data_IF_675200677235
#
_entry.id   IF_675200677235
#
_cell.length_a   1.000
_cell.length_b   1.000
_cell.length_c   1.000
_cell.angle_alpha   90.00
_cell.angle_beta   90.00
_cell.angle_gamma   90.00
#
_symmetry.space_group_name_H-M   'P 1'
#
loop_
_entity.id
_entity.type
_entity.pdbx_description
1 polymer ?
#
# COMPACT_ATOMS: atom_id res chain seq x y z
N UNK A 1 8.39 21.59 16.77
CA UNK A 1 6.87 22.64 16.01
C UNK A 1 5.86 21.26 16.24
N UNK A 2 4.40 21.68 16.22
CA UNK A 2 3.70 21.26 15.81
C UNK A 2 3.48 21.01 14.19
N UNK A 3 3.35 20.13 13.35
CA UNK A 3 3.18 19.87 12.41
C UNK A 3 1.90 19.39 11.55
N UNK A 4 1.48 19.30 10.64
CA UNK A 4 0.29 19.11 9.62
C UNK A 4 1.00 18.79 8.31
N UNK A 5 1.12 17.73 7.99
CA UNK A 5 1.55 17.23 6.45
C UNK A 5 0.34 17.59 5.91
N UNK A 6 -0.31 18.68 5.20
CA UNK A 6 -1.65 18.93 4.18
C UNK A 6 -1.82 17.90 2.86
N UNK A 7 -0.65 17.63 1.98
CA UNK A 7 -0.73 16.88 1.13
C UNK A 7 -1.34 15.56 1.19
N UNK A 8 -0.50 14.47 2.15
CA UNK A 8 -0.88 13.20 2.31
C UNK A 8 -2.34 13.41 3.21
N UNK A 9 -2.60 14.53 4.32
CA UNK A 9 -4.09 14.45 4.86
C UNK A 9 -5.62 15.25 3.62
N UNK A 10 -4.86 16.04 2.96
CA UNK A 10 -6.10 16.33 1.83
C UNK A 10 -6.25 15.26 0.90
N UNK A 11 -4.75 14.04 0.46
CA UNK A 11 -5.11 13.14 -0.46
C UNK A 11 -6.56 12.17 0.49
N UNK A 12 -6.49 12.06 2.08
CA UNK A 12 -7.27 10.97 2.34
C UNK A 12 -8.44 11.57 2.71
N UNK A 13 -8.84 12.96 2.88
CA UNK A 13 -9.86 13.27 2.79
C UNK A 13 -10.88 13.44 1.35
N UNK A 14 -9.82 14.01 0.00
CA UNK A 14 -10.35 13.75 -0.88
C UNK A 14 -10.94 12.83 -1.36
N UNK A 15 -10.03 11.32 -0.99
CA UNK A 15 -10.56 10.20 -1.37
C UNK A 15 -11.49 9.51 -0.86
N UNK A 16 -11.47 9.69 0.53
CA UNK A 16 -12.98 9.31 1.04
C UNK A 16 -14.13 10.09 0.75
N UNK A 17 -14.03 11.13 0.62
CA UNK A 17 -15.35 11.88 -0.11
C UNK A 17 -15.36 11.24 -1.53
N UNK A 18 -14.62 11.69 -2.35
CA UNK A 18 -14.77 10.89 -3.61
C UNK A 18 -15.16 9.58 -3.81
N UNK A 19 -14.37 8.78 -2.97
CA UNK A 19 -15.24 7.33 -2.79
C UNK A 19 -16.51 6.81 -2.73
N UNK A 20 -17.40 7.78 -1.68
CA UNK A 20 -19.03 8.17 -1.33
C UNK A 20 -19.66 8.60 -2.37
N UNK A 21 -18.87 9.96 -3.33
CA UNK A 21 -20.02 10.76 -4.40
C UNK A 21 -19.43 9.39 -5.47
N UNK A 22 -19.03 8.06 -5.93
CA UNK A 22 -18.63 7.66 -6.51
C UNK A 22 -19.40 6.31 -6.12
N UNK A 23 -19.42 5.75 -5.21
CA UNK A 23 -20.69 5.04 -4.88
C UNK A 23 -22.33 5.49 -4.82
N UNK A 24 -22.60 6.90 -4.72
CA UNK A 24 -23.60 7.25 -4.26
C UNK A 24 -24.30 7.83 -6.12
N UNK A 25 -23.01 7.63 -6.56
CA UNK A 25 -23.17 8.22 -8.23
C UNK A 25 -24.14 6.97 -8.74
N UNK A 26 -23.02 5.90 -8.93
CA UNK A 26 -23.44 4.70 -9.22
C UNK A 26 -24.54 4.26 -9.19
N UNK A 27 -25.55 4.30 -7.62
CA UNK A 27 -26.77 4.23 -7.13
C UNK A 27 -27.65 4.82 -7.90
N UNK A 28 -27.60 6.42 -7.91
CA UNK A 28 -28.26 7.12 -8.71
C UNK A 28 -28.56 6.41 -10.11
N UNK A 29 -27.41 5.83 -10.93
CA UNK A 29 -27.62 5.85 -12.57
C UNK A 29 -26.63 7.53 -12.90
N UNK A 30 -26.37 8.43 -11.87
CA UNK A 30 -25.32 9.61 -12.73
C UNK A 30 -24.22 9.32 -13.42
N UNK A 31 -23.76 7.75 -12.58
CA UNK A 31 -21.89 7.41 -12.84
C UNK A 31 -22.25 6.27 -13.74
N UNK A 32 -22.18 5.66 -14.87
CA UNK A 32 -22.25 4.71 -15.27
C UNK A 32 -21.01 3.80 -14.79
N UNK A 33 -21.78 2.05 -14.72
CA UNK A 33 -20.78 1.38 -14.19
C UNK A 33 -19.77 1.01 -14.42
N UNK A 34 -19.12 1.22 -15.94
CA UNK A 34 -17.34 0.81 -16.22
C UNK A 34 -17.00 2.22 -15.99
N UNK A 35 -17.25 3.41 -16.20
CA UNK A 35 -16.41 4.60 -15.41
C UNK A 35 -16.27 4.34 -13.95
N UNK A 36 -17.26 3.96 -13.22
CA UNK A 36 -17.61 4.29 -11.83
C UNK A 36 -16.41 3.09 -11.32
N UNK A 37 -16.28 1.22 -11.90
CA UNK A 37 -15.29 0.65 -11.68
C UNK A 37 -14.10 1.43 -12.10
N UNK A 38 -13.67 1.82 -13.10
CA UNK A 38 -12.26 2.07 -13.59
C UNK A 38 -12.26 3.81 -11.74
N UNK A 39 -12.67 4.44 -11.72
CA UNK A 39 -12.81 5.43 -10.65
C UNK A 39 -12.87 4.84 -9.18
N UNK A 40 -13.83 4.02 -8.82
CA UNK A 40 -13.88 3.20 -7.89
C UNK A 40 -12.31 2.62 -7.64
N UNK A 41 -11.62 1.59 -8.41
CA UNK A 41 -10.46 1.00 -8.26
C UNK A 41 -9.09 2.09 -8.16
N UNK A 42 -9.16 2.85 -8.59
CA UNK A 42 -8.01 4.03 -8.46
C UNK A 42 -7.91 4.54 -7.28
N UNK A 43 -9.41 4.94 -6.74
CA UNK A 43 -9.69 5.97 -5.84
C UNK A 43 -9.40 5.07 -4.48
N UNK A 44 -9.54 3.57 -4.47
CA UNK A 44 -9.18 2.41 -3.45
C UNK A 44 -7.84 2.28 -3.73
N UNK A 45 -7.20 2.21 -4.45
CA UNK A 45 -5.45 2.00 -4.67
C UNK A 45 -4.81 3.45 -4.32
N UNK A 46 -4.98 4.59 -4.61
CA UNK A 46 -4.64 5.65 -4.39
C UNK A 46 -4.89 6.13 -2.75
N UNK A 47 -5.59 5.59 -2.10
CA UNK A 47 -5.92 5.16 -0.77
C UNK A 47 -4.91 4.48 0.36
N UNK A 48 -4.07 3.82 -0.22
CA UNK A 48 -2.72 3.44 -0.10
C UNK A 48 -1.42 4.29 0.66
N UNK A 49 -1.27 5.37 0.07
CA UNK A 49 -0.79 6.15 0.04
C UNK A 49 -1.32 6.99 1.74
N UNK A 50 -2.41 7.85 2.31
CA UNK A 50 -2.43 8.06 3.32
C UNK A 50 -2.54 6.63 4.59
N UNK A 51 -3.00 5.32 4.08
CA UNK A 51 -3.00 4.55 5.05
C UNK A 51 -1.11 3.89 5.50
N UNK A 52 -0.70 3.82 4.08
CA UNK A 52 1.21 3.64 4.54
C UNK A 52 1.64 4.50 5.14
N UNK A 53 1.82 6.34 4.93
CA UNK A 53 2.44 7.18 5.32
C UNK A 53 1.78 7.16 6.70
N UNK A 54 0.30 6.91 7.12
CA UNK A 54 0.05 7.18 8.95
C UNK A 54 0.97 6.30 9.56
N UNK A 55 1.06 4.84 8.94
CA UNK A 55 2.30 3.45 9.59
C UNK A 55 3.24 4.38 9.96
N UNK A 56 4.19 5.32 9.15
CA UNK A 56 5.29 5.89 9.13
C UNK A 56 5.55 7.25 10.61
N UNK A 57 4.03 7.93 10.84
CA UNK A 57 3.74 8.61 11.51
C UNK A 57 3.93 10.23 10.52
N UNK A 58 3.71 9.92 8.99
CA UNK A 58 3.84 11.01 8.23
C UNK A 58 3.08 12.22 8.20
N UNK A 59 1.84 12.44 8.79
CA UNK A 59 0.60 12.98 8.83
C UNK A 59 0.74 13.99 9.49
N UNK A 60 1.00 13.72 10.64
CA UNK A 60 1.08 14.94 11.60
C UNK A 60 2.03 14.78 12.68
N UNK A 61 2.44 15.51 13.36
CA UNK A 61 3.98 15.60 13.99
C UNK A 61 3.68 16.21 15.86
N UNK A 62 4.51 16.27 17.09
CA UNK A 62 4.17 16.87 18.20
C UNK A 62 2.51 16.79 18.66
N UNK A 63 1.76 17.65 18.94
CA UNK A 63 0.80 17.93 19.24
C UNK A 63 -0.50 16.98 18.59
N UNK A 64 -0.57 17.12 17.11
CA UNK A 64 -1.37 16.95 16.29
C UNK A 64 -0.90 14.96 16.05
N UNK A 65 -0.53 14.25 16.65
CA UNK A 65 0.21 12.78 16.52
C UNK A 65 -1.26 12.20 16.23
N UNK A 66 -2.18 12.05 17.05
CA UNK A 66 -3.20 11.72 16.79
C UNK A 66 -3.84 11.06 15.82
N UNK A 67 -3.44 12.02 15.18
CA UNK A 67 -4.09 12.09 13.49
C UNK A 67 -3.66 10.99 12.73
N UNK A 68 -2.58 10.87 13.15
CA UNK A 68 -1.97 9.59 12.19
C UNK A 68 -2.53 8.32 12.85
N UNK A 69 -3.20 8.26 13.83
CA UNK A 69 -3.96 6.95 14.33
C UNK A 69 -5.62 7.26 13.50
N UNK A 70 -5.76 8.31 13.18
CA UNK A 70 -7.07 8.86 12.74
C UNK A 70 -6.93 8.57 11.35
N UNK A 71 -6.94 8.99 10.49
CA UNK A 71 -5.70 8.87 8.71
C UNK A 71 -5.90 7.22 8.82
N UNK A 72 -4.68 6.82 9.42
CA UNK A 72 -4.38 5.21 9.18
C UNK A 72 -5.95 4.08 9.58
N UNK A 73 -6.60 4.16 10.50
CA UNK A 73 -7.73 3.91 10.97
C UNK A 73 -9.01 4.19 10.23
N UNK A 74 -8.93 5.35 9.47
CA UNK A 74 -9.84 5.77 8.50
C UNK A 74 -9.65 5.02 7.14
N UNK A 75 -8.16 4.94 6.54
CA UNK A 75 -7.98 4.55 5.18
C UNK A 75 -8.00 2.68 5.60
N UNK A 76 -8.18 2.15 6.40
CA UNK A 76 -8.11 1.03 6.67
C UNK A 76 -9.80 0.31 6.48
N UNK A 77 -10.59 1.47 7.03
CA UNK A 77 -12.22 0.85 6.75
C UNK A 77 -12.47 0.12 5.04
N UNK A 78 -11.93 0.73 4.16
CA UNK A 78 -11.74 0.15 3.24
C UNK A 78 -11.08 -1.06 2.66
N UNK A 79 -10.21 -1.48 3.54
CA UNK A 79 -9.60 -2.54 3.65
C UNK A 79 -10.29 -3.72 4.66
N UNK A 80 -9.73 -5.12 4.38
CA UNK A 80 -10.41 -6.07 5.00
C UNK A 80 -9.17 -6.52 6.35
N UNK A 81 -8.75 -5.42 7.12
CA UNK A 81 -7.41 -5.64 7.98
C UNK A 81 -7.29 -4.41 8.77
N UNK A 82 -7.51 -4.62 9.96
CA UNK A 82 -6.86 -3.33 10.76
C UNK A 82 -5.91 -2.48 10.94
N UNK A 83 -5.81 -1.26 11.00
CA UNK A 83 -4.52 -0.59 10.70
C UNK A 83 -3.97 -0.74 11.72
N UNK A 84 -3.47 -1.30 13.21
CA UNK A 84 -2.63 -1.95 13.95
C UNK A 84 -1.90 -2.96 13.42
N UNK A 85 -2.99 -4.26 12.89
CA UNK A 85 -2.38 -5.02 12.58
C UNK A 85 -1.43 -5.07 11.47
N UNK A 86 -2.27 -3.88 10.47
CA UNK A 86 -1.58 -3.98 8.58
C UNK A 86 0.24 -3.07 9.15
N UNK A 87 0.12 -2.20 10.32
CA UNK A 87 1.16 -1.35 10.53
C UNK A 87 1.97 -1.90 11.42
N UNK A 88 1.99 -2.99 11.49
CA UNK A 88 2.61 -3.83 12.36
C UNK A 88 3.10 -4.76 11.40
N UNK A 89 2.45 -5.20 10.41
CA UNK A 89 2.81 -6.13 9.47
C UNK A 89 4.11 -5.40 8.14
N UNK A 90 3.39 -4.16 7.91
CA UNK A 90 4.08 -3.30 7.51
C UNK A 90 5.98 -2.83 8.16
N UNK A 91 6.25 -2.89 9.08
CA UNK A 91 6.81 -2.05 9.87
C UNK A 91 8.05 -3.25 10.63
N UNK A 92 7.07 -4.92 10.33
CA UNK A 92 7.64 -6.10 10.19
C UNK A 92 8.41 -6.19 8.94
N UNK A 93 7.82 -6.16 7.48
CA UNK A 93 8.45 -5.99 6.76
C UNK A 93 9.73 -5.06 6.31
N UNK A 94 9.73 -3.98 6.77
CA UNK A 94 11.07 -2.64 6.92
C UNK A 94 12.11 -3.32 7.46
N UNK A 95 11.77 -4.27 8.61
CA UNK A 95 13.05 -5.10 9.12
C UNK A 95 12.90 -5.84 8.94
N UNK A 96 12.55 -6.91 8.28
CA UNK A 96 13.07 -8.21 7.68
C UNK A 96 13.01 -8.10 6.35
N UNK A 97 13.14 -7.11 5.82
CA UNK A 97 12.93 -7.11 3.90
C UNK A 97 14.05 -7.93 3.62
N UNK A 98 13.16 -8.82 2.68
CA UNK A 98 13.89 -10.14 1.60
C UNK A 98 14.50 -11.60 2.36
N UNK A 99 14.38 -11.12 4.04
CA UNK A 99 14.57 -12.32 4.64
C UNK A 99 13.50 -13.67 4.97
N UNK A 100 13.71 -14.67 5.29
CA UNK A 100 12.42 -16.14 5.24
C UNK A 100 11.65 -15.24 5.80
N UNK A 101 11.63 -14.58 6.97
CA UNK A 101 10.18 -14.33 7.90
C UNK A 101 9.30 -13.18 7.11
N UNK A 102 10.02 -12.24 6.22
CA UNK A 102 9.56 -11.22 5.47
C UNK A 102 7.78 -11.55 5.18
N UNK A 103 6.61 -10.95 5.60
CA UNK A 103 5.43 -11.26 5.22
C UNK A 103 5.18 -10.46 3.71
N UNK A 104 5.84 -10.47 3.11
CA UNK A 104 5.91 -10.13 1.52
C UNK A 104 6.14 -10.89 0.64
N UNK A 105 6.95 -12.05 1.08
CA UNK A 105 7.57 -13.24 0.35
C UNK A 105 7.10 -14.24 -1.01
N UNK A 106 5.41 -14.04 -0.09
CA UNK A 106 4.68 -15.10 -1.12
C UNK A 106 4.13 -14.62 -2.55
N UNK A 107 4.91 -13.88 -2.78
CA UNK A 107 5.03 -13.18 -4.72
C UNK A 107 6.39 -13.29 -5.11
N UNK A 108 7.29 -15.09 -5.11
CA UNK A 108 8.31 -14.93 -5.57
C UNK A 108 8.62 -14.60 -7.33
N UNK A 109 7.26 -14.68 -8.13
CA UNK A 109 7.06 -14.42 -9.42
C UNK A 109 5.71 -14.54 -10.05
N UNK A 110 5.78 -13.67 -11.08
CA UNK A 110 4.27 -13.13 -11.55
C UNK A 110 3.03 -14.57 -11.65
N UNK A 111 3.80 -15.43 -11.67
CA UNK A 111 2.46 -16.26 -11.71
C UNK A 111 1.67 -16.49 -9.83
N UNK A 112 2.85 -16.28 -8.94
CA UNK A 112 1.77 -15.63 -7.57
C UNK A 112 1.34 -14.91 -7.47
N UNK A 113 1.66 -13.86 -7.99
CA UNK A 113 1.31 -12.73 -7.88
C UNK A 113 -0.44 -12.87 -8.42
N UNK A 114 -0.78 -13.43 -10.38
CA UNK A 114 -1.97 -13.59 -10.07
C UNK A 114 -2.65 -14.57 -8.92
N UNK A 115 -2.01 -15.23 -8.54
CA UNK A 115 -2.95 -16.63 -7.57
C UNK A 115 -3.28 -15.02 -6.01
N UNK A 116 -1.99 -15.17 -5.60
CA UNK A 116 -2.48 -14.45 -4.33
C UNK A 116 -2.29 -12.77 -4.32
N UNK A 117 -2.40 -11.96 -5.67
CA UNK A 117 -2.15 -10.46 -5.38
C UNK A 117 -3.75 -9.98 -5.06
N UNK A 118 -4.81 -10.70 -5.28
CA UNK A 118 -5.99 -10.23 -5.22
C UNK A 118 -7.12 -10.20 -3.89
N UNK A 119 -5.42 -11.31 -2.58
CA UNK A 119 -6.27 -11.66 -1.94
C UNK A 119 -5.09 -10.86 -0.80
N UNK A 120 -4.23 -10.26 -0.92
CA UNK A 120 -3.21 -9.28 -0.32
C UNK A 120 -3.74 -9.20 0.97
N UNK A 121 -4.89 -8.81 1.47
CA UNK A 121 -5.48 -8.38 2.85
C UNK A 121 -5.47 -9.47 3.00
N UNK A 122 -6.06 -11.00 3.02
CA UNK A 122 -6.15 -12.33 3.64
C UNK A 122 -4.74 -12.40 4.42
N UNK A 123 -3.79 -12.36 2.93
CA UNK A 123 -2.26 -12.61 3.35
C UNK A 123 -1.76 -12.20 4.31
N UNK A 124 -1.59 -10.95 4.93
CA UNK A 124 -1.28 -10.63 5.84
C UNK A 124 -2.49 -10.63 7.27
N UNK A 125 -3.61 -11.02 6.94
CA UNK A 125 -4.64 -11.23 8.23
C UNK A 125 -3.93 -12.93 8.59
N UNK A 126 -3.34 -13.41 7.92
CA UNK A 126 -2.77 -14.81 8.02
C UNK A 126 -1.54 -14.66 8.56
N UNK A 127 -0.96 -13.83 7.97
CA UNK A 127 0.86 -13.78 8.61
C UNK A 127 0.18 -12.56 10.22
N UNK A 128 -0.66 -11.58 10.46
CA UNK A 128 -0.89 -11.53 11.79
C UNK A 128 -1.28 -12.20 12.66
N UNK A 129 -2.20 -13.06 12.18
CA UNK A 129 -2.66 -14.47 13.27
C UNK A 129 -1.59 -15.10 13.52
N UNK A 130 -0.70 -15.37 12.79
CA UNK A 130 0.52 -16.88 13.15
C UNK A 130 1.31 -15.82 14.58
N UNK A 131 1.38 -14.12 14.26
CA UNK A 131 2.37 -13.77 15.11
C UNK A 131 1.24 -13.10 16.23
N UNK A 132 -0.39 -13.18 16.62
CA UNK A 132 -0.96 -12.51 17.42
C UNK A 132 -0.34 -12.76 18.99
N UNK A 133 0.34 -13.79 19.44
CA UNK A 133 0.63 -14.15 20.40
C UNK A 133 1.77 -13.10 21.05
N UNK A 134 2.13 -12.83 20.12
CA UNK A 134 3.27 -11.35 20.67
C UNK A 134 2.49 -10.04 20.72
N UNK A 135 1.31 -9.50 19.99
CA UNK A 135 1.04 -8.79 19.62
C UNK A 135 0.06 -8.58 21.00
N UNK A 136 -0.23 -6.48 21.87
CA UNK A 136 -0.91 -5.99 22.33
C UNK A 136 -2.16 -6.12 22.29
N UNK A 137 -2.82 -6.54 23.36
CA UNK A 137 -5.08 -7.35 23.78
C UNK A 137 -5.22 -6.03 23.31
N UNK A 138 -4.96 -4.91 22.75
CA UNK A 138 -5.66 -3.35 22.91
C UNK A 138 -5.93 -4.02 20.90
N UNK A 139 -4.94 -4.04 19.99
CA UNK A 139 -4.43 -4.07 18.77
C UNK A 139 -5.16 -5.57 18.37
N UNK A 140 -4.82 -6.88 19.19
CA UNK A 140 -5.87 -7.74 19.23
C UNK A 140 -7.60 -7.44 18.76
N UNK A 141 -8.08 -6.81 19.55
CA UNK A 141 -9.13 -6.38 19.88
C UNK A 141 -9.94 -6.00 18.65
N UNK A 142 -9.04 -5.13 18.78
CA UNK A 142 -9.18 -3.88 16.93
C UNK A 142 -9.27 -5.38 16.09
N UNK A 143 -8.67 -5.48 15.86
CA UNK A 143 -8.54 -6.66 14.72
C UNK A 143 -9.64 -7.62 14.30
N UNK A 144 -9.95 -8.11 15.60
CA UNK A 144 -11.28 -9.22 16.06
C UNK A 144 -12.38 -8.03 15.51
N UNK A 145 -12.59 -7.06 16.03
CA UNK A 145 -13.74 -6.16 15.85
C UNK A 145 -13.64 -6.03 14.47
N UNK A 146 -12.68 -5.18 13.82
CA UNK A 146 -12.70 -5.00 12.64
C UNK A 146 -13.30 -6.07 11.84
N UNK A 147 -12.94 -7.42 11.75
CA UNK A 147 -12.77 -8.26 11.05
C UNK A 147 -14.89 -8.61 11.18
N UNK A 148 -15.20 -8.55 12.31
CA UNK A 148 -16.75 -8.72 12.87
C UNK A 148 -17.40 -8.03 12.49
N UNK A 149 -17.24 -6.70 11.95
CA UNK A 149 -17.73 -5.49 11.70
C UNK A 149 -17.49 -5.71 10.11
N UNK A 150 -16.84 -6.19 9.15
CA UNK A 150 -16.48 -6.35 8.09
C UNK A 150 -17.54 -7.30 7.65
N UNK A 151 -17.52 -8.84 8.36
CA UNK A 151 -17.84 -10.02 8.32
C UNK A 151 -19.58 -9.48 8.60
N UNK A 152 -19.70 -9.37 9.39
CA UNK A 152 -21.32 -8.66 10.04
C UNK A 152 -21.93 -7.64 8.84
N UNK A 153 -20.96 -6.92 8.56
CA UNK A 153 -21.67 -5.48 7.23
C UNK A 153 -22.07 -6.39 5.75
N UNK A 154 -21.27 -7.40 5.56
CA UNK A 154 -21.31 -8.18 4.40
C UNK A 154 -22.94 -8.96 4.53
N UNK A 155 -22.73 -9.68 5.66
CA UNK A 155 -24.14 -10.49 5.61
C UNK A 155 -25.48 -9.32 6.11
N UNK A 156 -25.35 -8.70 6.72
CA UNK A 156 -26.02 -7.53 6.76
C UNK A 156 -26.42 -7.52 5.27
N UNK A 157 -25.86 -7.02 4.01
CA UNK A 157 -26.04 -6.40 3.07
C UNK A 157 -26.45 -7.96 2.23
N UNK A 158 -26.27 -8.78 2.48
CA UNK A 158 -26.70 -10.12 1.22
C UNK A 158 -27.88 -10.20 2.02
N UNK A 159 -28.42 -10.21 3.68
CA UNK A 159 -29.74 -10.31 3.90
C UNK A 159 -31.00 -9.36 3.64
N UNK A 160 -30.35 -8.57 3.10
CA UNK A 160 -31.17 -7.05 2.64
C UNK A 160 -31.69 -6.97 1.36
N UNK A 161 -30.88 -7.98 0.35
CA UNK A 161 -30.85 -8.49 -0.83
C UNK A 161 -29.77 -7.32 -1.83
N UNK A 162 -28.66 -6.49 -0.69
CA UNK A 162 -27.50 -5.78 -1.13
C UNK A 162 -26.17 -6.51 -1.71
N UNK A 163 -26.38 -7.89 -1.64
CA UNK A 163 -25.47 -8.67 -1.58
C UNK A 163 -24.73 -9.11 -3.08
N UNK A 164 -25.21 -8.67 -4.18
CA UNK A 164 -24.88 -8.32 -5.32
C UNK A 164 -24.11 -6.96 -5.48
N UNK A 165 -24.76 -6.17 -5.20
CA UNK A 165 -24.34 -4.81 -5.13
C UNK A 165 -23.13 -4.54 -4.44
N UNK A 166 -22.82 -5.24 -3.15
CA UNK A 166 -21.48 -5.43 -2.36
C UNK A 166 -20.94 -5.62 -3.24
N UNK A 167 -20.92 -6.75 -4.33
CA UNK A 167 -20.03 -7.42 -5.00
C UNK A 167 -19.49 -6.62 -6.09
N UNK A 168 -20.49 -5.90 -6.66
CA UNK A 168 -20.01 -5.18 -7.80
C UNK A 168 -19.32 -3.70 -7.43
N UNK A 169 -20.35 -2.93 -6.27
CA UNK A 169 -19.60 -1.92 -6.01
C UNK A 169 -18.72 -2.07 -4.84
N UNK A 170 -18.27 -2.68 -4.42
CA UNK A 170 -16.98 -2.74 -3.24
C UNK A 170 -15.95 -3.95 -3.88
N UNK A 171 -16.57 -4.89 -3.46
CA UNK A 171 -15.48 -5.80 -3.32
C UNK A 171 -14.55 -6.55 -5.29
N UNK A 172 -15.07 -6.31 -6.04
CA UNK A 172 -14.29 -6.07 -7.14
C UNK A 172 -13.37 -4.92 -7.32
N UNK A 173 -13.89 -3.69 -7.11
CA UNK A 173 -12.61 -2.54 -7.62
C UNK A 173 -11.80 -2.96 -5.97
N UNK A 174 -12.21 -3.09 -5.06
CA UNK A 174 -11.10 -3.60 -3.72
C UNK A 174 -10.24 -4.90 -4.44
N UNK A 175 -10.39 -6.04 -5.17
CA UNK A 175 -9.86 -7.02 -5.14
C UNK A 175 -8.71 -6.36 -6.62
N UNK A 176 -9.29 -5.81 -7.93
CA UNK A 176 -8.34 -4.77 -8.78
C UNK A 176 -7.33 -4.07 -7.96
N UNK A 177 -7.72 -3.37 -7.21
CA UNK A 177 -7.05 -2.27 -6.48
C UNK A 177 -6.05 -3.09 -5.42
N UNK A 178 -6.31 -3.96 -5.06
CA UNK A 178 -5.52 -5.09 -4.25
C UNK A 178 -4.34 -5.51 -5.16
N UNK A 179 -4.97 -6.18 -6.33
CA UNK A 179 -3.72 -7.02 -7.37
C UNK A 179 -2.77 -5.72 -7.92
N UNK A 180 -3.85 -4.45 -8.02
CA UNK A 180 -2.36 -3.21 -8.26
C UNK A 180 -1.40 -2.91 -7.15
N UNK A 181 -1.46 -2.91 -5.64
CA UNK A 181 -0.66 -2.79 -4.99
C UNK A 181 0.51 -3.52 -4.78
N UNK A 182 -0.26 -4.95 -4.90
CA UNK A 182 0.62 -6.10 -4.85
C UNK A 182 1.53 -6.14 -6.33
N UNK A 183 1.25 -5.54 -7.20
CA UNK A 183 1.67 -5.76 -8.44
C UNK A 183 2.50 -4.60 -8.80
N UNK A 184 2.54 -3.18 -8.73
CA UNK A 184 2.93 -2.30 -9.14
C UNK A 184 3.71 -1.43 -7.65
N UNK A 185 3.33 -1.85 -6.27
CA UNK A 185 3.92 -1.50 -5.36
C UNK A 185 5.25 -2.05 -4.59
N UNK A 186 5.06 -3.71 -4.40
CA UNK A 186 4.75 -4.62 -3.76
C UNK A 186 6.27 -4.91 -4.69
N UNK A 187 5.92 -6.12 -5.79
CA UNK A 187 6.68 -6.97 -6.49
C UNK A 187 7.67 -6.10 -7.19
N UNK A 188 7.30 -5.19 -7.94
CA UNK A 188 8.35 -4.45 -9.26
C UNK A 188 9.36 -4.19 -8.03
N UNK A 189 9.06 -3.95 -6.80
CA UNK A 189 9.74 -3.25 -5.74
C UNK A 189 11.02 -4.01 -5.29
N UNK A 190 10.43 -5.74 -5.18
CA UNK A 190 11.27 -6.45 -4.55
C UNK A 190 11.54 -8.07 -4.98
N UNK A 191 11.43 -7.35 -6.16
CA UNK A 191 11.24 -8.73 -7.01
C UNK A 191 12.74 -9.59 -7.40
N UNK A 192 13.27 -10.68 -7.30
CA UNK A 192 15.05 -11.01 -6.72
C UNK A 192 15.55 -10.07 -6.77
N UNK A 193 15.86 -9.62 -5.35
CA UNK A 193 16.61 -9.19 -4.71
C UNK A 193 17.77 -9.58 -3.78
N UNK A 194 18.70 -9.28 -3.67
CA UNK A 194 19.16 -9.55 -2.39
C UNK A 194 18.94 -9.63 -0.56
N UNK A 195 18.74 -10.56 0.32
CA UNK A 195 18.34 -10.47 1.37
C UNK A 195 19.27 -9.49 2.10
N UNK A 196 18.39 -8.80 2.82
CA UNK A 196 19.00 -7.49 3.75
C UNK A 196 19.91 -8.38 4.68
N UNK A 197 21.38 -7.65 4.90
CA UNK A 197 22.49 -7.94 6.17
C UNK A 197 21.95 -6.80 6.94
N UNK A 198 21.26 -7.44 8.29
CA UNK A 198 20.55 -6.83 9.44
C UNK A 198 22.39 -5.76 10.24
N UNK A 199 23.53 -6.57 9.87
CA UNK A 199 24.36 -5.82 10.77
C UNK A 199 24.63 -4.35 9.61
N UNK A 200 24.66 -4.45 8.39
CA UNK A 200 25.36 -3.27 7.49
C UNK A 200 24.01 -2.35 7.22
N UNK A 201 23.83 -1.10 7.66
CA UNK A 201 22.36 -0.22 7.39
C UNK A 201 22.65 -0.25 5.61
N UNK A 202 23.56 0.18 5.72
CA UNK A 202 23.49 0.26 3.90
C UNK A 202 23.38 -0.41 3.05
N UNK A 203 23.30 -2.03 3.63
CA UNK A 203 22.49 -2.88 2.61
C UNK A 203 20.91 -2.46 2.35
N UNK A 204 20.57 -2.07 3.09
CA UNK A 204 18.86 -1.44 2.80
C UNK A 204 18.79 -0.71 1.15
N UNK A 205 19.70 0.16 0.46
CA UNK A 205 20.06 0.50 -0.58
C UNK A 205 19.51 -0.69 -1.58
N UNK A 206 19.96 -1.73 -1.79
CA UNK A 206 20.07 -2.70 -2.45
C UNK A 206 18.67 -3.53 -2.08
N UNK A 207 18.22 -3.98 -1.04
CA UNK A 207 16.99 -4.29 -0.88
C UNK A 207 15.52 -4.49 -1.60
N UNK A 208 15.71 -2.92 -2.25
CA UNK A 208 14.49 -2.79 -3.20
C UNK A 208 15.30 -2.00 -4.41
N UNK A 209 14.51 -2.58 -5.46
CA UNK A 209 14.21 -1.69 -6.83
C UNK A 209 14.52 0.05 -6.30
N UNK A 210 14.70 0.76 -7.45
CA UNK A 210 14.54 2.08 -7.81
C UNK A 210 14.07 1.97 -9.31
N UNK A 211 12.67 2.07 -9.39
CA UNK A 211 11.81 2.44 -11.06
C UNK A 211 12.21 3.27 -11.59
N UNK A 212 12.44 2.83 -13.18
CA UNK A 212 13.16 4.50 -14.11
C UNK A 212 12.38 4.31 -15.08
N UNK A 213 11.23 4.43 -15.21
CA UNK A 213 10.10 4.32 -16.02
C UNK A 213 9.28 3.06 -16.43
N UNK A 214 8.46 3.15 -17.24
CA UNK A 214 7.77 1.57 -17.73
C UNK A 214 9.17 1.23 -18.83
N UNK A 215 9.09 1.75 -20.26
CA UNK A 215 9.50 1.07 -21.20
C UNK A 215 10.98 1.62 -21.63
N UNK A 216 11.41 3.12 -21.24
CA UNK A 216 13.05 3.15 -20.93
C UNK A 216 13.08 3.98 -19.78
N UNK A 217 14.37 4.26 -19.48
CA UNK A 217 14.57 4.79 -17.79
C UNK A 217 14.42 6.20 -18.51
N UNK A 218 13.45 6.36 -17.52
CA UNK A 218 13.20 8.14 -16.98
C UNK A 218 13.10 7.81 -15.59
N UNK A 219 13.87 8.34 -15.07
CA UNK A 219 13.65 8.59 -13.74
C UNK A 219 12.74 9.69 -13.25
N UNK A 220 12.25 10.50 -13.89
CA UNK A 220 11.40 11.70 -13.58
C UNK A 220 10.21 11.61 -14.22
N UNK A 221 9.56 10.20 -14.81
CA UNK A 221 8.58 10.14 -15.70
C UNK A 221 7.76 10.78 -14.52
N UNK A 222 6.68 11.41 -15.02
CA UNK A 222 5.72 11.77 -14.24
C UNK A 222 5.31 10.05 -13.74
N UNK A 223 4.42 9.81 -15.78
CA UNK A 223 3.83 8.91 -15.49
C UNK A 223 4.14 7.29 -14.51
N UNK A 224 5.13 7.02 -14.54
CA UNK A 224 5.60 6.21 -13.65
C UNK A 224 5.30 6.65 -11.94
N UNK A 225 5.53 7.64 -11.76
CA UNK A 225 5.55 8.16 -10.27
C UNK A 225 3.92 8.45 -9.82
N UNK A 226 2.85 8.50 -10.80
CA UNK A 226 1.38 9.13 -10.44
C UNK A 226 1.16 6.99 -10.51
N UNK A 227 1.54 6.36 -11.08
CA UNK A 227 1.18 4.79 -11.22
C UNK A 227 1.72 4.03 -10.05
N UNK A 228 2.35 4.49 -9.49
CA UNK A 228 3.57 3.63 -8.40
C UNK A 228 3.44 4.99 -7.43
N UNK A 229 2.66 5.63 -7.00
CA UNK A 229 2.38 6.73 -6.15
C UNK A 229 3.95 7.42 -5.32
N UNK A 230 4.50 7.73 -5.97
CA UNK A 230 5.98 7.79 -5.47
C UNK A 230 6.82 6.62 -5.48
N UNK A 231 6.15 5.53 -5.13
CA UNK A 231 6.75 4.65 -4.39
C UNK A 231 7.89 3.62 -5.86
N UNK A 232 8.23 4.45 -7.05
CA UNK A 232 9.04 4.32 -8.04
C UNK A 232 10.40 4.21 -7.17
N UNK A 233 10.39 5.25 -6.37
CA UNK A 233 11.34 5.16 -5.60
C UNK A 233 11.61 4.64 -4.56
N UNK A 234 11.37 3.03 -4.23
CA UNK A 234 10.60 2.99 -3.57
C UNK A 234 12.89 2.52 -2.24
N UNK A 235 13.58 2.30 -2.45
CA UNK A 235 14.61 2.51 -1.78
C UNK A 235 14.95 3.55 -0.89
N UNK A 236 14.10 4.90 -1.50
CA UNK A 236 14.14 5.99 -0.43
C UNK A 236 12.95 5.68 0.08
N UNK A 237 12.16 5.62 0.26
CA UNK A 237 11.21 5.01 1.33
C UNK A 237 11.82 3.76 2.45
N UNK A 238 12.68 2.89 2.65
CA UNK A 238 13.20 1.82 3.07
C UNK A 238 14.38 2.38 3.61
N UNK A 239 15.27 3.64 2.94
CA UNK A 239 16.51 4.35 4.21
C UNK A 239 15.56 5.25 4.71
N UNK A 240 14.67 6.11 4.09
CA UNK A 240 14.86 7.15 4.91
C UNK A 240 12.91 7.22 5.23
N UNK A 241 12.64 6.54 6.35
CA UNK A 241 11.01 6.42 6.41
C UNK A 241 10.23 7.44 7.26
N UNK A 242 11.28 8.75 7.41
CA UNK A 242 10.54 9.78 7.81
C UNK A 242 10.37 10.48 6.78
N UNK A 243 10.71 10.62 5.49
CA UNK A 243 10.83 11.49 4.33
C UNK A 243 9.27 11.04 3.67
N UNK A 244 8.08 12.22 3.70
CA UNK A 244 7.12 11.34 2.95
C UNK A 244 6.92 11.42 1.28
N UNK A 245 6.00 10.52 1.21
CA UNK A 245 6.05 9.95 -0.43
C UNK A 245 6.37 11.20 -1.48
N UNK A 246 5.78 12.02 -1.24
CA UNK A 246 5.81 13.53 -2.25
C UNK A 246 7.21 13.91 -2.31
N UNK A 247 7.92 13.91 -1.69
CA UNK A 247 10.00 14.33 -1.26
C UNK A 247 10.52 13.60 -1.94
N UNK A 248 9.71 11.89 -2.34
CA UNK A 248 10.96 10.58 -2.68
C UNK A 248 11.86 11.51 -3.96
N UNK A 249 11.48 11.83 -4.75
CA UNK A 249 12.03 12.50 -6.30
C UNK A 249 12.71 13.75 -5.68
N UNK A 250 12.64 14.10 -4.68
CA UNK A 250 14.17 15.02 -4.04
C UNK A 250 14.90 14.85 -3.77
N UNK A 251 14.72 13.60 -2.64
CA UNK A 251 15.80 12.91 -2.25
C UNK A 251 16.70 12.04 -3.28
N UNK A 252 16.29 11.56 -4.22
CA UNK A 252 16.31 11.33 -5.29
C UNK A 252 17.40 12.16 -5.82
N UNK A 253 17.01 13.41 -6.65
CA UNK A 253 18.02 14.24 -6.93
C UNK A 253 18.77 15.03 -6.38
N UNK A 254 19.23 14.91 -5.04
CA UNK A 254 20.16 15.23 -4.23
C UNK A 254 21.32 14.12 -4.12
N UNK A 255 21.08 12.95 -3.67
CA UNK A 255 21.75 12.22 -3.53
C UNK A 255 21.89 11.14 -4.88
N UNK A 256 21.76 11.12 -5.88
CA UNK A 256 21.74 10.39 -6.55
C UNK A 256 23.31 9.67 -7.26
N UNK A 257 23.75 10.66 -7.22
CA UNK A 257 25.32 10.27 -7.83
C UNK A 257 25.91 9.21 -6.13
N UNK A 258 25.21 9.33 -4.78
CA UNK A 258 25.81 8.43 -3.79
C UNK A 258 24.98 7.05 -3.94
N UNK A 259 23.78 7.08 -4.43
CA UNK A 259 22.92 6.14 -4.09
C UNK A 259 22.87 5.05 -5.19
N UNK A 260 22.96 5.54 -6.54
CA UNK A 260 23.12 4.97 -7.81
C UNK A 260 24.19 4.00 -7.90
N UNK A 261 25.35 4.03 -7.22
CA UNK A 261 26.45 2.86 -7.08
C UNK A 261 26.34 1.40 -6.57
N UNK A 262 25.05 1.63 -5.79
CA UNK A 262 24.47 0.45 -5.00
C UNK A 262 22.69 0.14 -5.08
N UNK A 263 22.01 1.10 -5.71
CA UNK A 263 20.39 1.20 -5.97
C UNK A 263 20.21 -0.07 -7.09
N UNK A 264 19.81 -1.02 -7.38
CA UNK A 264 18.93 -1.36 -8.38
C UNK A 264 17.81 -1.06 -9.36
N UNK A 265 18.70 0.11 -9.98
CA UNK A 265 17.67 0.71 -10.92
C UNK A 265 17.55 0.19 -12.18
N UNK A 266 16.29 -0.72 -12.63
CA UNK A 266 15.32 -0.78 -13.29
C UNK A 266 13.67 -0.09 -14.07
N UNK A 267 13.62 -0.51 -15.15
CA UNK A 267 12.43 0.09 -15.76
C UNK A 267 11.74 -1.49 -15.31
N UNK A 268 10.17 -1.22 -15.56
CA UNK A 268 8.99 -2.44 -15.49
C UNK A 268 9.34 -3.03 -16.46
N UNK A 269 9.56 -3.13 -17.35
CA UNK A 269 10.18 -3.85 -18.74
C UNK A 269 11.01 -4.87 -18.45
N UNK A 270 12.01 -4.13 -17.64
CA UNK A 270 13.22 -5.29 -17.45
C UNK A 270 12.56 -6.10 -16.41
N UNK A 271 11.92 -5.88 -15.22
CA UNK A 271 11.70 -6.92 -13.89
C UNK A 271 10.82 -8.07 -14.69
N UNK A 272 9.75 -7.47 -15.78
CA UNK A 272 9.03 -8.43 -16.22
C UNK A 272 9.53 -9.71 -17.27
N UNK A 273 10.67 -9.20 -18.38
CA UNK A 273 11.79 -9.78 -18.80
C UNK A 273 12.32 -10.64 -17.94
N UNK A 274 13.19 -10.39 -16.67
CA UNK A 274 13.77 -11.26 -16.25
C UNK A 274 13.06 -12.49 -15.56
N UNK A 275 11.49 -12.81 -15.84
CA UNK A 275 10.58 -13.38 -15.34
C UNK A 275 10.19 -14.47 -16.29
N UNK A 276 10.25 -14.10 -17.76
CA UNK A 276 10.04 -14.99 -18.79
C UNK A 276 11.24 -15.94 -19.30
#
# INVERSE_FOLDING_TARGET
>A
MSEIHYITFNIFLFNAIFFLYLIFGVTISIINYPIYLGLATLSLYINFTPFHESAHNLIASGKHRYLNDIVGRGSSIIYSTSYPAWKFIHLYHHKHTNQETDPDLFYENFTDIIKYGWFLDYNYNCFYIKHIHERPINEIIEMIMTQLLFIGSIIMLCYNGYGFQYILKYWIPLRISLFMSSYFLDYYNHHKLPERDITDRSSLVKTTHKISGVLKEDDFSWFTRVLMQNHCYHNIHHMYTNVPFYKYQDVWKQRKEELLKDTPTVTIKEVHDKDN
#
